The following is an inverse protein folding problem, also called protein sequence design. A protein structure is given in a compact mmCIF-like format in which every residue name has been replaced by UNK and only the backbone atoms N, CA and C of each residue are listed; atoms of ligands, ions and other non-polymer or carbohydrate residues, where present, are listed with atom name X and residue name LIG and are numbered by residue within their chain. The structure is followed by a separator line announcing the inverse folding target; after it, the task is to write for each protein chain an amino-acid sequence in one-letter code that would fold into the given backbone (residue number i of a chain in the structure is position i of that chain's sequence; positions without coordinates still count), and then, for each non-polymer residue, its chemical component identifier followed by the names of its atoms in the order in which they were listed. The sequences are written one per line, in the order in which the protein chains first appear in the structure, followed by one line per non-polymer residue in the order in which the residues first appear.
data_IF_886785706021
#
_entry.id   IF_886785706021
#
_cell.length_a   1.000
_cell.length_b   1.000
_cell.length_c   1.000
_cell.angle_alpha   90.00
_cell.angle_beta   90.00
_cell.angle_gamma   90.00
#
_symmetry.space_group_name_H-M   'P 1'
#
loop_
_entity.id
_entity.type
_entity.pdbx_description
1 polymer ?
#
# COMPACT_ATOMS: atom_id res chain seq x y z
N UNK A 1 -12.72 27.80 25.19
CA UNK A 1 -12.73 26.11 24.81
C UNK A 1 -11.31 25.55 25.28
N UNK A 2 -11.46 24.78 26.37
CA UNK A 2 -10.02 24.22 26.94
C UNK A 2 -9.89 22.68 26.03
N UNK A 3 -8.77 22.51 25.27
CA UNK A 3 -8.40 21.07 24.89
C UNK A 3 -7.67 20.29 25.84
N UNK A 4 -8.44 19.47 26.42
CA UNK A 4 -8.15 18.27 26.99
C UNK A 4 -7.08 17.31 26.17
N UNK A 5 -5.68 17.45 27.28
CA UNK A 5 -4.31 16.61 26.59
C UNK A 5 -4.80 15.33 26.94
N UNK A 6 -4.91 14.51 25.88
CA UNK A 6 -5.12 13.49 25.84
C UNK A 6 -3.48 12.47 25.14
N UNK A 7 -3.61 11.14 25.23
CA UNK A 7 -1.97 9.95 25.33
C UNK A 7 -2.42 9.71 23.60
N UNK A 8 -3.71 9.54 22.92
CA UNK A 8 -3.77 9.55 21.56
C UNK A 8 -5.09 10.21 21.19
N UNK A 9 -5.22 10.06 19.63
CA UNK A 9 -6.56 10.92 19.23
C UNK A 9 -6.22 10.12 17.76
N UNK A 10 -7.51 10.26 17.44
CA UNK A 10 -8.59 9.35 15.96
C UNK A 10 -9.08 10.96 15.20
N UNK A 11 -8.10 11.05 14.18
CA UNK A 11 -8.59 12.24 13.53
C UNK A 11 -8.81 11.95 11.55
N UNK A 12 -10.14 12.02 11.14
CA UNK A 12 -10.55 11.29 10.23
C UNK A 12 -9.43 9.67 9.88
N UNK A 13 -9.82 9.35 10.66
CA UNK A 13 -9.35 7.57 10.90
C UNK A 13 -8.05 7.13 11.32
N UNK A 14 -7.35 8.14 11.18
CA UNK A 14 -5.92 8.20 12.06
C UNK A 14 -5.52 8.09 12.86
N UNK A 15 -4.79 7.40 13.55
CA UNK A 15 -4.20 7.57 14.89
C UNK A 15 -3.11 8.61 14.96
N UNK A 16 -2.84 9.49 15.99
CA UNK A 16 -1.98 10.14 16.25
C UNK A 16 -2.18 10.15 17.82
N UNK A 17 -0.45 10.06 18.20
CA UNK A 17 -0.55 9.60 19.73
C UNK A 17 0.83 10.84 20.09
N UNK A 18 0.88 10.69 21.32
CA UNK A 18 2.02 12.04 22.00
C UNK A 18 3.58 11.58 21.57
N UNK A 19 3.46 10.10 21.61
CA UNK A 19 5.17 9.57 21.21
C UNK A 19 5.47 10.16 19.55
N UNK A 20 4.49 10.89 18.68
CA UNK A 20 4.94 11.10 17.37
C UNK A 20 5.65 9.86 16.40
N UNK A 21 4.70 9.06 17.01
CA UNK A 21 5.14 7.54 16.33
C UNK A 21 3.92 6.90 15.24
N UNK A 22 4.48 6.59 14.37
CA UNK A 22 3.46 6.13 13.33
C UNK A 22 3.28 4.59 13.57
N UNK A 23 3.69 3.77 14.68
CA UNK A 23 3.59 2.41 14.92
C UNK A 23 1.96 1.65 15.26
N UNK A 24 1.18 2.52 15.62
CA UNK A 24 0.25 2.65 16.37
C UNK A 24 -0.88 2.76 15.33
N UNK A 25 -0.99 3.53 14.11
CA UNK A 25 -1.68 4.01 13.12
C UNK A 25 -1.78 2.30 12.53
N UNK A 26 -0.27 2.08 11.84
CA UNK A 26 0.60 1.04 10.58
C UNK A 26 -0.24 -0.32 11.53
N UNK A 27 -0.25 -0.47 12.85
CA UNK A 27 -0.97 -1.74 13.50
C UNK A 27 -2.57 -1.77 12.95
N UNK A 28 -3.16 -0.54 14.27
CA UNK A 28 -4.45 -0.53 13.59
C UNK A 28 -5.00 -0.57 12.21
N UNK A 29 -4.08 -0.08 11.24
CA UNK A 29 -4.37 -0.63 9.69
C UNK A 29 -4.47 -1.99 9.42
N UNK A 30 -3.19 -3.00 9.67
CA UNK A 30 -3.20 -4.07 9.80
C UNK A 30 -4.64 -4.67 10.34
N UNK A 31 -4.74 -4.57 11.73
CA UNK A 31 -6.07 -5.08 11.99
C UNK A 31 -7.10 -5.03 11.94
N UNK A 32 -7.25 -3.86 11.42
CA UNK A 32 -8.66 -3.46 10.33
C UNK A 32 -8.65 -4.22 9.23
N UNK A 33 -7.68 -4.18 8.64
CA UNK A 33 -7.25 -5.06 7.27
C UNK A 33 -7.91 -6.74 7.72
N UNK A 34 -7.43 -7.31 8.49
CA UNK A 34 -7.48 -8.70 8.82
C UNK A 34 -8.99 -8.96 9.10
N UNK A 35 -9.45 -7.64 10.29
CA UNK A 35 -10.72 -7.91 10.01
C UNK A 35 -11.76 -7.87 8.96
N UNK A 36 -11.64 -7.03 7.96
CA UNK A 36 -12.12 -6.95 6.35
C UNK A 36 -11.80 -8.35 5.58
N UNK A 37 -10.88 -8.59 5.77
CA UNK A 37 -10.38 -9.88 5.10
C UNK A 37 -10.75 -11.19 5.18
N UNK A 38 -11.46 -11.14 6.64
CA UNK A 38 -12.38 -12.01 7.63
C UNK A 38 -13.81 -11.90 6.95
N UNK A 39 -14.43 -10.69 7.36
CA UNK A 39 -15.55 -10.57 6.74
C UNK A 39 -15.68 -10.61 5.19
N UNK A 40 -15.04 -10.44 4.24
CA UNK A 40 -15.17 -11.34 3.35
C UNK A 40 -14.72 -12.45 2.66
N UNK A 41 -14.39 -13.52 3.65
CA UNK A 41 -14.25 -14.87 3.40
C UNK A 41 -15.88 -15.63 4.11
N UNK A 42 -16.20 -14.72 4.60
CA UNK A 42 -17.64 -15.09 5.65
C UNK A 42 -18.79 -15.11 4.25
N UNK A 43 -18.47 -14.28 3.51
CA UNK A 43 -19.75 -13.78 2.47
C UNK A 43 -19.75 -14.61 1.27
N UNK A 44 -18.62 -14.72 0.06
CA UNK A 44 -18.08 -15.35 -0.87
C UNK A 44 -17.03 -16.09 -1.28
N UNK A 45 -16.01 -15.29 -0.92
CA UNK A 45 -14.29 -15.33 -0.88
C UNK A 45 -13.59 -16.76 -0.70
N UNK A 46 -14.32 -17.23 0.01
CA UNK A 46 -14.04 -18.20 1.06
C UNK A 46 -14.12 -19.49 -0.08
N UNK A 47 -15.27 -19.61 -1.21
CA UNK A 47 -15.50 -20.71 -2.29
C UNK A 47 -14.30 -21.16 -2.85
N UNK A 48 -13.97 -22.29 -2.90
CA UNK A 48 -13.03 -23.08 -3.89
C UNK A 48 -13.58 -22.53 -5.04
N UNK A 49 -14.53 -22.55 -5.25
CA UNK A 49 -15.37 -22.49 -6.93
C UNK A 49 -15.38 -21.02 -7.20
N UNK A 50 -14.75 -20.05 -6.82
CA UNK A 50 -14.00 -18.93 -7.02
C UNK A 50 -12.76 -18.38 -7.38
N UNK A 51 -12.82 -18.03 -8.86
CA UNK A 51 -11.03 -18.20 -9.51
C UNK A 51 -10.44 -17.37 -8.54
N UNK A 52 -9.08 -17.89 -8.26
CA UNK A 52 -7.68 -16.97 -7.29
C UNK A 52 -8.06 -15.53 -8.05
N UNK A 53 -8.53 -14.50 -8.87
CA UNK A 53 -7.90 -13.74 -9.60
C UNK A 53 -9.26 -12.56 -8.95
N UNK A 54 -10.31 -13.39 -9.11
CA UNK A 54 -11.67 -12.38 -8.29
C UNK A 54 -11.42 -12.41 -6.82
N UNK A 55 -10.80 -13.66 -6.11
CA UNK A 55 -10.67 -13.28 -4.96
C UNK A 55 -9.27 -11.70 -4.41
N UNK A 56 -8.71 -12.37 -5.43
CA UNK A 56 -7.14 -11.01 -5.59
C UNK A 56 -8.21 -10.00 -5.89
N UNK A 57 -8.99 -9.53 -6.79
CA UNK A 57 -9.11 -8.54 -7.56
C UNK A 57 -10.42 -7.77 -5.97
N UNK A 58 -10.79 -8.56 -5.39
CA UNK A 58 -11.93 -8.03 -4.62
C UNK A 58 -10.63 -7.66 -3.30
N UNK A 59 -9.91 -8.15 -2.58
CA UNK A 59 -8.71 -7.65 -1.97
C UNK A 59 -8.48 -6.55 -2.65
N UNK A 60 -7.66 -6.75 -3.60
CA UNK A 60 -7.34 -5.09 -4.20
C UNK A 60 -8.16 -4.21 -3.93
N UNK A 61 -9.09 -3.93 -4.15
CA UNK A 61 -10.34 -3.45 -3.95
C UNK A 61 -11.06 -2.89 -3.06
N UNK A 62 -11.43 -3.53 -1.76
CA UNK A 62 -11.30 -3.04 -0.33
C UNK A 62 -10.28 -3.04 1.00
N UNK A 63 -9.78 -4.77 0.91
CA UNK A 63 -8.47 -4.98 1.74
C UNK A 63 -7.76 -4.04 1.56
N UNK A 64 -6.73 -3.47 0.76
CA UNK A 64 -5.85 -3.27 0.18
C UNK A 64 -5.82 -1.52 0.34
N UNK A 65 -7.50 -1.17 -0.15
CA UNK A 65 -7.33 0.36 0.01
C UNK A 65 -7.46 0.55 1.91
N UNK A 66 -8.19 -0.23 2.54
CA UNK A 66 -8.10 -0.46 3.84
C UNK A 66 -6.61 -0.30 5.00
N UNK A 67 -5.68 -1.26 4.00
CA UNK A 67 -4.56 -1.29 4.61
C UNK A 67 -3.71 0.05 4.32
N UNK A 68 -3.58 0.66 3.19
CA UNK A 68 -3.14 1.97 2.90
C UNK A 68 -3.55 3.37 3.20
N UNK A 69 -4.46 3.21 3.92
CA UNK A 69 -5.42 4.29 4.58
C UNK A 69 -4.28 5.36 5.48
N UNK A 70 -4.21 6.45 5.12
CA UNK A 70 -3.72 7.35 5.89
C UNK A 70 -2.08 7.35 5.99
N UNK A 71 -1.61 6.55 5.25
CA UNK A 71 -0.25 6.35 4.91
C UNK A 71 0.40 7.05 4.66
N UNK A 72 -0.62 7.82 3.58
CA UNK A 72 0.59 8.90 2.74
C UNK A 72 1.07 9.94 3.37
N UNK A 73 1.05 10.95 4.54
CA UNK A 73 1.21 12.26 4.88
C UNK A 73 2.29 11.47 5.96
N UNK A 74 2.59 9.90 6.45
CA UNK A 74 3.20 9.71 7.43
C UNK A 74 4.43 8.96 6.93
N UNK A 75 5.74 9.16 7.31
CA UNK A 75 7.15 8.76 6.77
C UNK A 75 7.51 7.46 7.65
N UNK A 76 7.57 6.22 6.75
CA UNK A 76 7.38 4.69 7.50
C UNK A 76 8.65 4.37 7.28
N UNK A 77 9.02 3.55 8.21
CA UNK A 77 10.44 2.82 8.77
C UNK A 77 10.37 2.03 7.65
N UNK A 78 11.62 0.94 7.87
CA UNK A 78 11.51 -0.23 7.24
C UNK A 78 11.02 -1.24 8.01
N UNK A 79 11.05 -1.49 8.76
CA UNK A 79 10.26 -2.77 9.85
C UNK A 79 8.50 -2.65 9.60
N UNK A 80 8.51 -1.14 9.58
CA UNK A 80 6.77 -1.07 9.00
C UNK A 80 6.11 -1.14 7.49
N UNK A 81 7.58 -0.60 7.28
CA UNK A 81 6.77 -1.30 5.73
C UNK A 81 7.15 -2.94 5.31
N UNK A 82 8.15 -3.63 5.92
CA UNK A 82 8.24 -5.08 5.97
C UNK A 82 7.22 -5.50 6.44
N UNK A 83 6.36 -5.00 7.72
CA UNK A 83 5.32 -5.56 8.35
C UNK A 83 3.83 -5.21 6.93
N UNK A 84 3.68 -4.00 6.90
CA UNK A 84 2.58 -4.00 5.66
C UNK A 84 3.06 -5.12 4.49
N UNK A 85 3.92 -5.25 3.90
CA UNK A 85 4.60 -6.23 3.30
C UNK A 85 4.08 -7.36 3.17
N UNK A 86 4.53 -7.99 4.48
CA UNK A 86 4.20 -9.29 4.99
C UNK A 86 2.89 -9.64 5.13
N UNK A 87 2.17 -8.70 5.37
CA UNK A 87 0.69 -8.53 5.71
C UNK A 87 -0.11 -9.15 4.20
N UNK A 88 0.56 -7.80 3.59
CA UNK A 88 -0.38 -8.22 1.98
C UNK A 88 0.10 -9.21 1.33
N UNK A 89 1.21 -9.77 1.40
CA UNK A 89 1.30 -10.93 1.33
C UNK A 89 1.13 -12.23 1.57
N UNK A 90 0.87 -12.12 2.78
CA UNK A 90 0.27 -13.51 3.84
C UNK A 90 -1.40 -13.37 3.15
N UNK A 91 -1.87 -12.28 2.73
CA UNK A 91 -3.47 -12.07 2.69
C UNK A 91 -3.65 -13.06 1.40
N UNK A 92 -2.66 -12.26 0.68
CA UNK A 92 -2.56 -12.98 -1.05
C UNK A 92 -2.26 -14.54 -0.79
N UNK A 93 -1.54 -14.86 -0.29
CA UNK A 93 -1.19 -16.38 -0.34
C UNK A 93 -2.39 -17.24 0.30
N UNK A 94 -2.97 -16.76 0.95
CA UNK A 94 -4.07 -17.43 2.00
C UNK A 94 -5.21 -17.59 1.21
N UNK A 95 -5.55 -16.22 0.32
CA UNK A 95 -6.88 -16.76 -0.87
C UNK A 95 -6.53 -17.11 -1.81
N UNK A 96 -5.17 -17.41 -1.94
CA UNK A 96 -4.77 -18.34 -3.59
C UNK A 96 -4.34 -19.49 -2.83
N UNK A 97 -4.71 -20.09 -1.64
CA UNK A 97 -4.30 -21.40 -1.69
C UNK A 97 -2.83 -21.72 -1.04
N UNK A 98 -2.23 -20.93 -1.13
CA UNK A 98 -0.36 -21.07 -0.95
C UNK A 98 -0.02 -20.95 0.46
N UNK A 99 1.24 -21.99 0.65
CA UNK A 99 1.22 -21.65 2.06
C UNK A 99 2.23 -19.93 2.38
N UNK A 100 2.26 -20.36 3.90
CA UNK A 100 2.99 -19.10 4.19
C UNK A 100 4.55 -18.50 3.72
N UNK A 101 5.21 -19.86 3.97
CA UNK A 101 6.85 -19.77 3.09
C UNK A 101 7.16 -19.49 1.76
N UNK A 102 5.75 -19.62 1.09
CA UNK A 102 6.01 -19.30 -0.60
C UNK A 102 6.55 -18.21 -0.99
N UNK A 103 7.39 -17.71 -1.85
CA UNK A 103 8.08 -17.03 -2.04
C UNK A 103 6.63 -15.74 -2.87
N UNK A 104 6.83 -14.69 -2.00
CA UNK A 104 5.52 -13.33 -2.51
C UNK A 104 5.55 -12.74 -3.69
N UNK A 105 7.12 -12.15 -4.32
CA UNK A 105 7.21 -11.13 -4.91
C UNK A 105 6.29 -11.30 -6.23
N UNK A 106 7.16 -12.63 -6.70
CA UNK A 106 6.47 -12.87 -8.06
C UNK A 106 4.51 -13.19 -7.85
N UNK A 107 4.21 -13.83 -7.30
CA UNK A 107 3.53 -14.07 -6.88
C UNK A 107 2.35 -12.89 -6.82
N UNK A 108 2.44 -11.85 -6.30
CA UNK A 108 1.95 -10.61 -6.48
C UNK A 108 1.99 -9.43 -8.07
N UNK A 109 2.56 -10.13 -8.86
CA UNK A 109 2.59 -9.62 -9.71
C UNK A 109 1.97 -10.13 -10.82
N UNK A 110 1.94 -11.55 -10.56
CA UNK A 110 1.40 -12.37 -11.17
C UNK A 110 -0.50 -12.26 -10.61
N UNK A 111 -0.75 -11.82 -9.82
CA UNK A 111 -1.68 -11.53 -9.24
C UNK A 111 -2.29 -10.04 -9.55
N UNK A 112 -1.37 -8.95 -10.46
CA UNK A 112 -1.59 -7.58 -10.34
C UNK A 112 -1.82 -6.89 -9.79
N UNK A 113 -0.49 -7.24 -8.44
CA UNK A 113 -0.38 -6.60 -7.27
C UNK A 113 1.15 -6.30 -7.32
N UNK A 114 1.30 -4.85 -6.89
CA UNK A 114 2.80 -4.13 -6.94
C UNK A 114 3.30 -4.21 -5.60
N UNK A 115 3.96 -4.17 -5.30
CA UNK A 115 4.65 -4.54 -3.72
C UNK A 115 4.09 -2.92 -3.24
N UNK A 116 4.03 -2.91 -1.39
CA UNK A 116 3.14 -2.48 -0.86
C UNK A 116 4.56 -0.85 -0.57
N UNK A 117 5.30 -1.05 -0.97
CA UNK A 117 6.66 -0.14 -1.24
C UNK A 117 6.17 0.66 -2.06
N UNK A 118 6.05 -0.12 -3.32
CA UNK A 118 6.01 0.48 -4.76
C UNK A 118 4.68 1.14 -4.79
N UNK A 119 3.65 1.20 -4.36
CA UNK A 119 2.27 0.82 -3.85
C UNK A 119 2.11 2.44 -3.25
N UNK A 120 2.84 2.70 -1.77
CA UNK A 120 2.93 3.57 -0.90
C UNK A 120 3.79 4.92 -1.65
N UNK A 121 5.09 4.68 -2.29
CA UNK A 121 5.21 5.67 -3.22
C UNK A 121 4.02 6.33 -3.99
N UNK A 122 3.44 5.07 -4.82
CA UNK A 122 2.76 6.15 -5.83
C UNK A 122 1.45 6.93 -4.95
N UNK A 123 0.91 6.82 -3.47
CA UNK A 123 -0.07 6.98 -3.11
C UNK A 123 0.59 8.39 -2.56
N UNK A 124 1.91 8.46 -2.08
CA UNK A 124 2.38 9.60 -1.57
C UNK A 124 2.90 10.82 -2.91
N UNK A 125 3.33 10.40 -3.81
CA UNK A 125 3.48 11.24 -5.02
C UNK A 125 1.86 11.98 -5.74
N UNK A 126 1.16 10.94 -5.69
CA UNK A 126 0.06 11.43 -5.91
C UNK A 126 -0.73 12.29 -4.76
N UNK A 127 -0.65 11.97 -3.19
CA UNK A 127 -0.80 12.93 -2.10
C UNK A 127 -0.28 14.13 -2.21
N UNK A 128 0.87 14.52 -2.38
CA UNK A 128 1.72 15.61 -3.22
C UNK A 128 1.44 16.55 -3.74
N UNK A 129 1.20 15.69 -5.19
CA UNK A 129 0.43 16.48 -6.40
C UNK A 129 -1.00 16.89 -6.17
N UNK A 130 -1.78 16.74 -5.31
CA UNK A 130 -2.89 16.92 -4.67
C UNK A 130 -2.84 18.27 -3.19
N UNK A 131 -1.78 18.52 -2.90
CA UNK A 131 -1.22 19.34 -2.00
C UNK A 131 -0.90 20.77 -2.95
N UNK A 132 0.17 20.36 -3.85
CA UNK A 132 0.11 20.96 -4.75
C UNK A 132 -0.73 21.86 -5.56
N UNK A 133 -1.27 21.43 -6.26
CA UNK A 133 -2.59 21.78 -6.79
C UNK A 133 -3.68 22.50 -6.02
N UNK A 134 -3.85 22.45 -4.85
CA UNK A 134 -4.76 23.43 -3.98
C UNK A 134 -4.08 24.48 -3.48
N UNK A 135 -4.50 26.23 -3.62
CA UNK A 135 -3.78 26.94 -3.34
C UNK A 135 -3.09 27.02 -1.83
N UNK A 136 -4.26 26.64 -1.06
CA UNK A 136 -3.89 26.91 0.21
C UNK A 136 -3.02 26.24 1.15
N UNK A 137 -3.13 24.74 0.46
CA UNK A 137 -2.20 23.71 1.36
C UNK A 137 -0.38 23.87 0.70
N UNK A 138 -0.74 24.33 -1.04
CA UNK A 138 0.27 25.03 -1.70
C UNK A 138 1.31 26.18 -0.67
N UNK A 139 0.63 26.79 -0.18
CA UNK A 139 1.11 27.97 0.23
C UNK A 139 1.99 27.95 1.89
N UNK A 140 0.95 26.46 2.69
CA UNK A 140 1.18 26.07 3.88
C UNK A 140 2.92 25.21 3.82
N UNK A 141 2.27 24.25 2.53
CA UNK A 141 4.24 23.53 2.29
C UNK A 141 5.61 24.75 1.70
N UNK A 142 5.06 26.26 1.25
CA UNK A 142 5.67 27.16 0.87
C UNK A 142 6.37 27.35 2.11
N UNK A 143 5.76 27.84 2.88
CA UNK A 143 5.74 28.00 4.60
C UNK A 143 6.67 27.16 4.89
N UNK A 144 5.94 26.04 5.51
CA UNK A 144 6.83 25.24 6.33
C UNK A 144 8.45 24.55 5.20
N UNK A 145 8.21 24.90 4.33
CA UNK A 145 9.99 24.64 3.69
C UNK A 145 10.92 25.86 3.95
N UNK A 146 10.22 27.00 3.84
CA UNK A 146 11.09 28.48 4.29
C UNK A 146 11.42 28.38 5.81
N UNK A 147 10.50 28.09 6.63
CA UNK A 147 10.33 27.85 7.95
C UNK A 147 12.13 26.67 8.57
N UNK A 148 11.43 25.53 7.74
CA UNK A 148 12.70 24.36 7.42
C UNK A 148 14.20 24.45 7.00
N UNK A 149 13.95 25.90 6.02
CA UNK A 149 15.15 26.29 5.49
C UNK A 149 16.12 27.49 6.60
N UNK A 150 15.53 28.28 6.76
CA UNK A 150 16.08 28.96 7.98
C UNK A 150 16.13 28.37 9.25
N UNK A 151 15.80 27.35 10.23
CA UNK A 151 15.72 26.94 10.77
C UNK A 151 17.14 26.30 11.49
N UNK A 152 17.41 26.11 12.66
CA UNK A 152 18.82 25.26 13.09
C UNK A 152 18.70 23.53 12.57
N UNK A 153 16.66 23.63 13.19
CA UNK A 153 16.29 22.52 13.16
C UNK A 153 16.33 21.69 11.54
N UNK A 154 17.25 20.69 11.01
CA UNK A 154 17.01 20.86 10.05
C UNK A 154 15.60 19.60 9.87
N UNK A 155 15.42 19.36 8.48
CA UNK A 155 14.68 18.51 8.57
C UNK A 155 14.64 16.97 8.68
N UNK A 156 13.75 16.47 9.82
CA UNK A 156 13.95 15.06 10.46
C UNK A 156 13.75 14.11 9.46
N UNK A 157 14.53 13.29 9.52
CA UNK A 157 14.01 12.06 8.73
C UNK A 157 12.75 11.19 8.88
N UNK A 158 11.86 11.55 9.67
CA UNK A 158 10.58 10.98 9.96
C UNK A 158 9.66 12.44 9.15
N UNK A 159 10.06 13.39 8.24
CA UNK A 159 9.61 13.82 8.16
C UNK A 159 9.00 13.76 6.60
N UNK A 160 7.86 13.66 6.03
CA UNK A 160 6.90 13.92 4.71
C UNK A 160 7.91 14.19 3.92
N UNK A 161 8.21 15.01 3.85
CA UNK A 161 8.99 15.97 2.43
C UNK A 161 10.38 15.57 2.54
N UNK A 162 10.68 14.76 3.71
CA UNK A 162 12.05 14.40 3.81
C UNK A 162 12.12 12.89 2.42
N UNK A 163 11.08 12.22 3.45
CA UNK A 163 10.89 10.59 2.69
C UNK A 163 10.00 11.27 1.16
N UNK A 164 9.64 12.30 0.34
CA UNK A 164 9.34 12.33 -0.72
C UNK A 164 10.73 12.71 -1.51
N UNK A 165 11.71 13.24 -0.55
CA UNK A 165 13.16 13.86 -1.70
C UNK A 165 14.14 12.36 -1.66
N UNK A 166 13.65 11.46 -0.83
CA UNK A 166 14.31 10.63 -1.31
C UNK A 166 13.64 9.60 -2.03
N UNK A 167 12.63 9.37 -2.44
CA UNK A 167 11.32 9.24 -3.40
C UNK A 167 11.84 9.12 -4.43
N UNK A 168 11.83 10.74 -4.93
CA UNK A 168 12.20 11.47 -6.10
C UNK A 168 14.05 11.52 -6.36
N UNK A 169 14.66 11.23 -5.53
CA UNK A 169 16.01 11.26 -5.56
C UNK A 169 16.29 12.54 -5.91
N UNK A 170 15.58 14.02 -5.67
CA UNK A 170 15.85 15.31 -6.14
C UNK A 170 15.49 16.02 -4.78
N UNK A 171 16.30 17.26 -4.70
CA UNK A 171 17.08 17.66 -3.76
C UNK A 171 15.81 19.26 -4.13
N UNK A 172 15.13 19.40 -5.24
CA UNK A 172 14.77 20.59 -5.00
C UNK A 172 13.20 21.09 -5.05
N UNK A 173 12.63 21.74 -4.03
CA UNK A 173 11.38 21.68 -3.89
C UNK A 173 10.32 22.22 -4.78
N UNK A 174 11.13 22.86 -5.60
CA UNK A 174 10.61 23.69 -7.22
C UNK A 174 10.20 22.66 -8.03
N UNK A 175 10.46 21.84 -8.00
CA UNK A 175 10.40 20.34 -9.24
C UNK A 175 9.65 19.23 -8.69
N UNK A 176 9.12 19.25 -7.51
CA UNK A 176 8.62 18.12 -6.47
C UNK A 176 7.42 17.33 -7.07
N UNK A 177 6.68 17.76 -8.01
CA UNK A 177 5.58 17.85 -8.94
C UNK A 177 5.86 17.16 -10.03
N UNK A 178 6.65 17.94 -10.48
CA UNK A 178 7.56 16.95 -12.04
C UNK A 178 7.88 15.71 -11.44
N UNK A 179 8.54 15.72 -10.43
CA UNK A 179 9.29 14.55 -10.24
C UNK A 179 8.59 13.61 -9.89
N UNK A 180 7.71 13.88 -9.10
CA UNK A 180 6.72 12.98 -8.75
C UNK A 180 5.70 12.41 -9.72
N UNK A 181 5.97 12.74 -10.71
CA UNK A 181 5.41 12.72 -12.19
C UNK A 181 6.29 11.91 -12.96
N UNK A 182 7.15 11.74 -13.02
CA UNK A 182 8.45 10.63 -13.85
C UNK A 182 8.71 9.65 -12.72
N UNK A 183 8.39 9.69 -11.38
CA UNK A 183 8.76 8.49 -10.24
C UNK A 183 6.88 7.70 -10.46
N UNK A 184 5.76 8.17 -10.80
CA UNK A 184 4.63 7.39 -11.24
C UNK A 184 4.83 6.59 -12.55
N UNK A 185 5.15 7.24 -13.31
CA UNK A 185 5.41 7.08 -14.64
C UNK A 185 6.53 5.45 -14.60
N UNK A 186 7.65 5.82 -13.84
CA UNK A 186 8.61 4.76 -13.76
C UNK A 186 7.92 3.54 -12.93
N UNK A 187 7.14 3.82 -11.83
CA UNK A 187 6.26 2.29 -10.72
C UNK A 187 5.34 1.84 -12.10
N UNK A 188 4.76 2.52 -12.84
CA UNK A 188 4.07 2.19 -13.89
C UNK A 188 4.68 1.36 -15.12
N UNK A 189 5.58 1.59 -15.66
CA UNK A 189 6.21 1.07 -16.27
C UNK A 189 7.03 -0.35 -15.96
N UNK A 190 7.72 -0.34 -14.87
CA UNK A 190 8.12 -1.37 -13.91
C UNK A 190 6.92 -2.65 -13.66
N UNK A 191 6.21 -1.91 -13.35
CA UNK A 191 5.13 -3.04 -13.08
C UNK A 191 4.64 -4.00 -14.64
N UNK A 192 4.11 -2.65 -15.73
CA UNK A 192 4.16 -3.40 -16.92
C UNK A 192 4.98 -4.40 -17.78
N UNK A 193 6.46 -3.69 -17.34
CA UNK A 193 7.78 -4.99 -17.29
C UNK A 193 7.57 -6.18 -16.91
N UNK A 194 7.29 -6.12 -15.44
CA UNK A 194 7.01 -7.50 -14.37
C UNK A 194 6.02 -8.40 -15.00
N UNK A 195 4.78 -7.76 -15.50
CA UNK A 195 3.61 -8.64 -15.98
C UNK A 195 4.01 -9.62 -17.44
N UNK A 196 4.79 -9.10 -18.04
CA UNK A 196 5.57 -9.65 -19.39
C UNK A 196 6.47 -10.81 -18.76
N UNK A 197 7.11 -10.75 -17.28
CA UNK A 197 8.09 -11.59 -16.83
C UNK A 197 7.84 -12.98 -17.02
N UNK A 198 8.48 -13.71 -17.99
CA UNK A 198 8.54 -15.29 -18.12
C UNK A 198 7.82 -16.36 -16.94
N UNK A 199 8.75 -15.72 -16.04
CA UNK A 199 8.17 -16.85 -14.29
C UNK A 199 7.01 -16.26 -13.97
N UNK A 200 6.44 -14.82 -14.24
CA UNK A 200 5.37 -14.46 -13.53
C UNK A 200 4.22 -14.75 -14.55
N UNK A 201 4.38 -14.84 -15.35
CA UNK A 201 3.29 -15.88 -16.71
C UNK A 201 3.22 -16.66 -16.56
N UNK A 202 4.29 -18.10 -16.08
CA UNK A 202 4.44 -19.26 -15.81
C UNK A 202 3.40 -19.32 -15.14
N UNK A 203 3.95 -18.39 -13.40
CA UNK A 203 2.50 -18.47 -12.38
C UNK A 203 1.39 -18.16 -12.37
N UNK A 204 1.23 -17.21 -13.07
CA UNK A 204 -0.55 -16.95 -13.49
C UNK A 204 -1.14 -18.12 -14.31
N UNK A 205 -0.59 -18.61 -15.27
CA UNK A 205 -0.92 -19.71 -16.11
C UNK A 205 -1.54 -21.05 -14.82
N UNK A 206 -0.18 -21.22 -14.21
CA UNK A 206 -0.21 -22.48 -13.37
C UNK A 206 -1.52 -22.00 -12.36
N UNK A 207 -2.12 -21.01 -12.49
CA UNK A 207 -2.96 -20.32 -10.97
C UNK A 207 -4.35 -20.98 -11.97
N UNK A 208 -4.21 -20.97 -13.21
CA UNK A 208 -5.85 -20.26 -14.33
C UNK A 208 -6.07 -22.25 -14.56
N UNK A 209 -4.88 -23.15 -14.62
CA UNK A 209 -4.91 -24.53 -14.68
C UNK A 209 -5.45 -24.86 -13.38
N UNK A 210 -4.54 -24.65 -12.32
CA UNK A 210 -5.24 -25.37 -10.95
C UNK A 210 -6.94 -24.94 -11.08
N UNK A 211 -6.93 -24.08 -10.97
CA UNK A 211 -8.32 -24.16 -10.83
C UNK A 211 -9.75 -24.61 -11.70
N UNK A 212 -9.18 -24.37 -12.74
CA UNK A 212 -9.91 -25.41 -14.14
C UNK A 212 -9.87 -26.68 -13.30
N UNK A 213 -8.57 -27.71 -13.32
CA UNK A 213 -9.11 -28.69 -13.11
C UNK A 213 -9.68 -29.22 -11.98
N UNK A 214 -9.40 -27.90 -10.79
CA UNK A 214 -10.27 -28.02 -9.38
C UNK A 214 -11.80 -27.77 -9.71
N UNK A 215 -12.16 -27.27 -10.64
CA UNK A 215 -13.68 -26.64 -11.03
C UNK A 215 -14.16 -28.17 -11.48
N UNK A 216 -13.46 -28.59 -12.40
CA UNK A 216 -14.22 -30.01 -12.94
C UNK A 216 -13.66 -31.38 -12.55
N UNK A 217 -13.20 -31.27 -11.28
CA UNK A 217 -13.19 -32.46 -10.39
C UNK A 217 -14.45 -32.15 -9.37
N UNK A 218 -14.53 -30.92 -8.70
CA UNK A 218 -15.90 -30.20 -8.32
C UNK A 218 -17.72 -31.13 -8.93
N UNK A 219 -17.22 -30.86 -10.10
CA UNK A 219 -18.30 -30.42 -10.64
C UNK A 219 -18.83 -32.12 -10.99
N UNK A 220 -17.52 -33.18 -11.54
CA UNK A 220 -17.68 -34.65 -11.57
C UNK A 220 -18.12 -35.27 -10.80
N UNK A 221 -18.30 -34.88 -9.50
CA UNK A 221 -18.93 -34.97 -7.80
C UNK A 221 -20.53 -35.32 -7.80
N UNK A 222 -20.67 -34.42 -8.79
CA UNK A 222 -22.31 -33.64 -9.03
C UNK A 222 -23.07 -34.85 -9.08
N UNK A 223 -22.58 -35.33 -10.20
CA UNK A 223 -23.35 -36.35 -11.28
C UNK A 223 -23.33 -37.87 -10.32
#
# INVERSE_FOLDING_TARGET
MEVQRVKSAKYLGVLINEKISNSDHVNNRRTITLSAVNKLKRSVISSKLLSPKIKVFCYKTYCRSTLHYGLEPIALNKKEMAALQTTESTIVKNLVGLGKRCKSSELLYASDLEKSEERLNLLKCNFLKRLTKNQFTASMISNINEFYATSIKKNSKKSYLYEIKIITKNISFNRLSEDCNIKIVEILAKKQKMRGDVTVMAIRAEMEKAYSDKKLYELTKIV
#
